data_IF_527303031475
#
_entry.id   IF_527303031475
#
_cell.length_a   1.000
_cell.length_b   1.000
_cell.length_c   1.000
_cell.angle_alpha   90.00
_cell.angle_beta   90.00
_cell.angle_gamma   90.00
#
_symmetry.space_group_name_H-M   'P 1'
#
loop_
_entity.id
_entity.type
_entity.pdbx_description
1 polymer ?
#
# COMPACT_ATOMS: atom_id res chain seq x y z
N UNK A 1 7.88 23.58 -3.87
CA UNK A 1 8.09 23.17 -5.48
C UNK A 1 6.70 23.96 -6.00
N UNK A 2 7.67 24.22 -7.41
CA UNK A 2 6.19 24.76 -8.25
C UNK A 2 5.26 23.88 -8.74
N UNK A 3 3.65 24.15 -8.83
CA UNK A 3 2.79 23.31 -8.81
C UNK A 3 2.76 22.26 -9.97
N UNK A 4 3.78 22.79 -10.98
CA UNK A 4 4.03 21.84 -12.04
C UNK A 4 5.07 20.75 -11.79
N UNK A 5 5.90 20.57 -11.13
CA UNK A 5 6.55 19.55 -10.65
C UNK A 5 5.57 18.59 -9.77
N UNK A 6 4.99 19.36 -9.09
CA UNK A 6 3.78 17.87 -8.14
C UNK A 6 3.24 17.03 -8.86
N UNK A 7 2.24 17.06 -10.13
CA UNK A 7 1.74 16.38 -11.12
C UNK A 7 2.38 15.43 -11.51
N UNK A 8 3.77 15.91 -12.01
CA UNK A 8 5.07 14.77 -12.53
C UNK A 8 5.31 14.04 -11.22
N UNK A 9 5.79 14.28 -10.25
CA UNK A 9 6.60 13.30 -9.30
C UNK A 9 5.00 12.62 -8.58
N UNK A 10 3.90 13.33 -8.36
CA UNK A 10 2.63 11.93 -8.17
C UNK A 10 2.54 11.18 -8.62
N UNK A 11 2.46 11.49 -10.47
CA UNK A 11 2.47 10.68 -11.55
C UNK A 11 3.51 9.42 -11.08
N UNK A 12 4.66 9.79 -11.03
CA UNK A 12 5.82 9.05 -11.02
C UNK A 12 6.02 7.81 -9.96
N UNK A 13 5.18 8.84 -7.93
CA UNK A 13 4.81 7.78 -7.41
C UNK A 13 4.01 7.14 -7.40
N UNK A 14 2.84 7.46 -8.26
CA UNK A 14 1.79 6.32 -8.63
C UNK A 14 1.83 5.33 -8.94
N UNK A 15 2.92 5.33 -10.12
CA UNK A 15 3.57 4.26 -11.21
C UNK A 15 4.34 3.15 -9.77
N UNK A 16 4.87 3.78 -9.06
CA UNK A 16 6.09 2.77 -8.29
C UNK A 16 5.05 2.05 -7.40
N UNK A 17 4.22 3.02 -7.19
CA UNK A 17 3.35 2.70 -5.76
C UNK A 17 2.80 1.01 -6.44
N UNK A 18 2.04 1.38 -7.61
CA UNK A 18 0.99 0.57 -8.54
C UNK A 18 1.83 -0.73 -8.70
N UNK A 19 2.89 -0.85 -9.82
CA UNK A 19 4.06 -1.89 -9.27
C UNK A 19 4.48 -2.55 -8.52
N UNK A 20 4.58 -2.03 -7.36
CA UNK A 20 4.87 -2.66 -5.90
C UNK A 20 3.83 -3.08 -5.39
N UNK A 21 2.86 -2.65 -4.99
CA UNK A 21 1.62 -3.48 -4.63
C UNK A 21 1.10 -4.39 -5.36
N UNK A 22 0.59 -4.46 -6.41
CA UNK A 22 0.44 -5.71 -7.37
C UNK A 22 1.85 -7.12 -7.48
N UNK A 23 2.42 -6.33 -7.71
CA UNK A 23 3.67 -7.76 -7.71
C UNK A 23 3.65 -7.96 -6.58
N UNK A 24 3.78 -7.50 -5.42
CA UNK A 24 4.27 -8.14 -3.66
C UNK A 24 2.83 -9.08 -3.72
N UNK A 25 1.49 -8.04 -3.92
CA UNK A 25 0.43 -9.02 -3.75
C UNK A 25 0.08 -10.27 -4.58
N UNK A 26 0.59 -10.44 -5.97
CA UNK A 26 0.34 -11.51 -6.74
C UNK A 26 1.37 -12.46 -5.97
N UNK A 27 2.87 -12.24 -5.77
CA UNK A 27 3.63 -13.09 -5.21
C UNK A 27 2.97 -13.52 -3.57
N UNK A 28 2.28 -13.12 -2.81
CA UNK A 28 1.54 -13.39 -1.82
C UNK A 28 0.60 -14.40 -1.81
N UNK A 29 -0.28 -14.28 -2.96
CA UNK A 29 -0.99 -15.06 -3.35
C UNK A 29 -0.54 -16.36 -3.83
N UNK A 30 0.26 -16.72 -4.72
CA UNK A 30 1.20 -17.60 -5.32
C UNK A 30 1.73 -18.20 -4.45
N UNK A 31 1.86 -17.68 -2.88
CA UNK A 31 2.40 -18.30 -1.74
C UNK A 31 1.13 -19.06 -1.22
N UNK A 32 0.48 -18.57 -0.57
CA UNK A 32 -0.71 -19.05 0.12
C UNK A 32 -1.27 -20.18 -1.89
N UNK A 33 -1.70 -19.81 -2.54
CA UNK A 33 -2.43 -21.45 -3.25
C UNK A 33 -1.21 -22.17 -3.77
N UNK A 34 0.11 -21.99 -3.58
CA UNK A 34 0.66 -23.55 -4.10
C UNK A 34 1.49 -24.32 -3.05
N UNK A 35 0.95 -23.90 -1.89
CA UNK A 35 0.94 -24.86 -0.20
C UNK A 35 1.97 -25.70 -0.20
N UNK A 36 3.16 -25.56 -0.26
CA UNK A 36 3.75 -26.57 0.22
C UNK A 36 4.32 -26.75 1.39
N UNK A 37 3.74 -28.07 2.03
CA UNK A 37 4.01 -28.63 3.31
C UNK A 37 5.07 -28.99 3.69
N UNK A 38 6.18 -29.03 3.09
CA UNK A 38 7.41 -29.58 3.56
C UNK A 38 8.47 -28.48 4.15
N UNK A 39 8.32 -27.54 3.87
CA UNK A 39 8.90 -25.75 4.34
C UNK A 39 7.73 -24.79 5.21
N UNK A 40 7.29 -25.10 6.04
CA UNK A 40 6.12 -24.30 6.58
C UNK A 40 6.83 -22.58 7.28
N UNK A 41 8.38 -23.20 6.95
CA UNK A 41 9.24 -21.60 8.07
C UNK A 41 9.32 -20.75 6.43
N UNK A 42 9.43 -21.49 5.49
CA UNK A 42 9.59 -20.63 3.88
C UNK A 42 8.66 -20.30 3.61
N UNK A 43 7.12 -20.96 3.44
CA UNK A 43 5.95 -20.22 2.95
C UNK A 43 6.09 -19.17 4.23
N UNK A 44 5.83 -18.74 5.21
CA UNK A 44 5.72 -17.99 6.18
C UNK A 44 6.90 -16.78 6.12
N UNK A 45 8.11 -17.12 5.87
CA UNK A 45 8.99 -16.47 5.70
C UNK A 45 8.64 -15.03 4.35
N UNK A 46 8.23 -16.06 2.91
CA UNK A 46 7.79 -15.19 2.45
C UNK A 46 6.83 -14.49 2.21
N UNK A 47 5.70 -14.76 2.53
CA UNK A 47 4.38 -14.39 2.99
C UNK A 47 4.62 -13.04 4.11
N UNK A 48 5.65 -12.98 5.21
CA UNK A 48 6.40 -11.76 5.82
C UNK A 48 6.67 -10.98 5.40
N UNK A 49 7.67 -11.01 4.01
CA UNK A 49 7.87 -10.08 3.18
C UNK A 49 6.94 -9.71 2.78
N UNK A 50 6.34 -10.27 1.87
CA UNK A 50 5.06 -9.83 0.69
C UNK A 50 4.59 -8.87 1.48
N UNK A 51 4.33 -9.41 3.06
CA UNK A 51 3.02 -8.19 3.50
C UNK A 51 4.03 -7.23 4.09
N UNK A 52 5.13 -7.01 4.43
CA UNK A 52 5.56 -6.07 5.10
C UNK A 52 5.82 -4.94 3.84
N UNK A 53 6.19 -5.42 2.96
CA UNK A 53 6.33 -4.65 1.40
C UNK A 53 4.66 -4.03 1.20
N UNK A 54 3.65 -4.90 1.35
CA UNK A 54 2.20 -4.25 1.03
C UNK A 54 2.13 -2.88 2.10
N UNK A 55 2.73 -3.56 3.48
CA UNK A 55 2.11 -2.81 4.27
C UNK A 55 3.00 -1.34 4.33
N UNK A 56 4.37 -1.69 4.16
CA UNK A 56 5.15 0.07 3.63
C UNK A 56 4.51 0.92 2.67
N UNK A 57 4.29 0.16 1.42
CA UNK A 57 3.76 0.54 -0.10
C UNK A 57 2.35 1.05 0.30
N UNK A 58 1.47 0.62 0.94
CA UNK A 58 0.32 1.49 1.40
C UNK A 58 0.30 2.25 2.27
N UNK A 59 1.23 2.32 3.62
CA UNK A 59 2.00 3.44 3.80
C UNK A 59 2.30 4.89 3.55
N UNK A 60 3.54 4.69 2.40
CA UNK A 60 3.70 5.42 1.44
C UNK A 60 2.33 6.23 0.55
N UNK A 61 1.11 5.63 0.10
CA UNK A 61 -0.04 6.28 -0.43
C UNK A 61 -0.47 7.07 0.46
N UNK A 62 -0.28 6.69 1.47
CA UNK A 62 -0.92 7.62 2.80
C UNK A 62 0.04 8.58 2.89
N UNK A 63 1.35 8.94 3.31
CA UNK A 63 2.20 9.96 3.12
C UNK A 63 1.87 10.60 1.77
N UNK A 64 2.25 10.06 0.40
CA UNK A 64 1.68 11.25 -0.43
C UNK A 64 0.93 11.97 -0.16
N UNK A 65 -0.22 11.40 -0.21
CA UNK A 65 -1.53 11.95 0.03
C UNK A 65 -1.42 12.99 1.21
N UNK A 66 -0.36 13.08 2.22
CA UNK A 66 -0.27 13.64 3.42
C UNK A 66 0.76 14.95 3.02
N UNK A 67 1.95 14.53 1.88
CA UNK A 67 2.86 15.56 1.90
C UNK A 67 2.05 16.41 0.19
N UNK A 68 1.52 15.84 -0.06
CA UNK A 68 1.01 16.69 -1.42
C UNK A 68 -0.50 16.82 -1.49
N UNK A 69 -0.70 17.08 -0.09
CA UNK A 69 -2.14 17.43 0.70
C UNK A 69 -2.58 18.91 0.09
N UNK A 70 -1.62 20.02 -0.21
CA UNK A 70 -2.46 21.00 -1.11
C UNK A 70 -2.17 21.02 -1.98
N UNK A 71 -1.38 20.21 -3.23
CA UNK A 71 -1.96 19.95 -4.32
C UNK A 71 -3.09 18.93 -4.53
N UNK A 72 -3.28 18.62 -3.66
CA UNK A 72 -5.04 17.43 -3.65
C UNK A 72 -6.18 18.30 -3.34
N UNK A 73 -6.38 19.15 -2.83
CA UNK A 73 -6.99 20.00 -1.97
C UNK A 73 -7.32 21.20 -3.08
N UNK A 74 -6.47 21.65 -4.30
CA UNK A 74 -6.69 22.40 -5.72
C UNK A 74 -7.31 21.75 -6.60
N UNK A 75 -7.40 20.19 -6.63
CA UNK A 75 -7.90 19.40 -7.73
C UNK A 75 -9.46 19.08 -7.45
N UNK A 76 -10.61 18.76 -8.33
CA UNK A 76 -11.61 18.57 -8.51
C UNK A 76 -12.07 17.00 -7.66
N UNK A 77 -12.80 17.24 -6.64
CA UNK A 77 -13.29 16.01 -5.58
C UNK A 77 -13.63 14.87 -6.35
N UNK A 78 -14.31 14.71 -7.19
CA UNK A 78 -14.15 13.55 -8.27
C UNK A 78 -12.71 13.29 -8.65
N UNK A 79 -11.46 13.49 -8.36
CA UNK A 79 -10.33 13.41 -9.19
C UNK A 79 -9.45 12.37 -7.80
N UNK A 80 -10.04 13.25 -6.58
CA UNK A 80 -9.24 13.09 -4.99
C UNK A 80 -10.25 12.06 -4.36
N UNK A 81 -11.45 11.67 -4.68
CA UNK A 81 -12.41 11.27 -3.18
C UNK A 81 -11.98 9.47 -3.06
N UNK A 82 -11.17 9.24 -3.77
CA UNK A 82 -10.70 7.59 -4.28
C UNK A 82 -9.84 7.73 -3.10
N UNK A 83 -8.69 8.40 -3.09
CA UNK A 83 -7.46 8.40 -2.78
C UNK A 83 -7.73 8.87 -1.33
N UNK A 84 -8.58 9.85 -1.01
CA UNK A 84 -9.15 10.08 0.49
C UNK A 84 -9.68 8.84 1.12
N UNK A 85 -10.61 7.99 0.50
CA UNK A 85 -11.10 6.90 0.70
C UNK A 85 -9.93 6.03 1.08
N UNK A 86 -9.17 5.30 0.03
CA UNK A 86 -7.84 4.92 0.50
C UNK A 86 -7.32 5.14 1.96
N UNK A 87 -6.99 6.32 1.66
CA UNK A 87 -5.92 6.81 2.83
C UNK A 87 -6.81 6.91 4.60
N UNK A 88 -7.86 6.78 4.36
CA UNK A 88 -8.81 6.90 5.50
C UNK A 88 -8.87 5.35 5.84
N UNK A 89 -9.40 4.36 4.92
CA UNK A 89 -9.19 2.90 5.11
C UNK A 89 -7.47 2.41 5.56
N UNK A 90 -6.44 2.90 5.10
CA UNK A 90 -5.08 2.83 5.48
C UNK A 90 -4.72 2.89 7.18
N UNK A 91 -5.41 3.99 7.35
CA UNK A 91 -5.30 4.68 8.98
C UNK A 91 -6.08 3.48 9.73
N UNK A 92 -7.26 3.49 9.04
CA UNK A 92 -8.22 2.40 9.80
C UNK A 92 -7.70 0.88 10.26
N UNK A 93 -6.93 0.54 8.99
CA UNK A 93 -6.51 -1.19 9.16
C UNK A 93 -5.53 -1.08 10.16
N UNK A 94 -4.85 0.09 10.72
CA UNK A 94 -3.58 -0.10 11.20
C UNK A 94 -1.87 -0.23 10.89
N UNK A 95 -2.53 0.40 9.62
CA UNK A 95 -1.38 0.47 8.39
C UNK A 95 -0.47 1.35 9.09
N UNK A 96 -0.18 2.20 9.71
CA UNK A 96 0.56 3.28 9.95
C UNK A 96 1.04 2.99 11.46
N UNK A 97 0.19 2.15 12.31
CA UNK A 97 0.95 1.89 13.76
C UNK A 97 1.69 0.85 13.39
N UNK A 98 1.73 -0.50 12.16
CA UNK A 98 2.26 -1.34 12.33
C UNK A 98 4.09 -0.86 11.60
N UNK A 99 3.57 -0.34 10.46
CA UNK A 99 4.84 0.91 10.09
C UNK A 99 5.53 1.62 11.32
N UNK A 100 5.34 1.97 11.52
CA UNK A 100 6.36 2.87 13.14
C UNK A 100 6.44 1.86 14.32
N UNK A 101 5.61 0.81 14.74
CA UNK A 101 5.99 -0.02 15.83
C UNK A 101 6.87 -1.00 15.51
N UNK A 102 6.90 -1.48 14.41
CA UNK A 102 7.72 -2.71 13.87
C UNK A 102 8.46 -2.97 12.43
N UNK A 103 7.69 -2.16 11.51
CA UNK A 103 8.40 -2.22 10.21
C UNK A 103 9.62 -1.44 9.96
N UNK A 104 9.56 -0.22 10.57
CA UNK A 104 10.47 1.01 10.76
C UNK A 104 11.98 1.20 11.65
N UNK A 105 11.44 0.28 12.88
CA UNK A 105 11.97 0.23 13.84
C UNK A 105 12.33 -0.94 14.92
N UNK A 106 13.87 -0.93 14.97
CA UNK A 106 13.87 -2.24 16.02
C UNK A 106 13.27 -1.93 17.71
N UNK A 107 13.30 -0.53 17.99
CA UNK A 107 12.99 -0.30 19.39
C UNK A 107 11.53 -0.03 18.93
N UNK A 108 10.69 -0.24 20.30
CA UNK A 108 9.03 0.67 19.73
C UNK A 108 9.06 2.17 20.25
N UNK A 109 8.81 2.61 20.13
CA UNK A 109 9.03 4.65 20.05
C UNK A 109 8.54 4.71 21.86
N UNK A 110 7.02 3.84 22.17
CA UNK A 110 6.78 3.93 23.23
C UNK A 110 7.22 3.57 24.18
N UNK A 111 7.77 1.61 24.27
CA UNK A 111 8.18 1.08 24.95
C UNK A 111 9.70 1.19 25.23
N UNK A 112 10.26 1.37 24.28
CA UNK A 112 11.95 1.43 24.31
C UNK A 112 12.19 0.43 24.15
N UNK A 113 11.87 -0.62 23.94
CA UNK A 113 11.82 -2.03 23.77
C UNK A 113 11.76 -2.53 22.60
N UNK A 114 12.74 -3.74 22.09
CA UNK A 114 12.21 -4.48 21.05
C UNK A 114 10.84 -5.00 21.15
N UNK A 115 9.85 -4.91 19.79
CA UNK A 115 8.60 -5.34 19.96
C UNK A 115 9.11 -7.20 19.63
N UNK A 116 8.11 -7.93 20.42
CA UNK A 116 7.72 -9.25 20.37
C UNK A 116 7.42 -9.56 19.27
N UNK A 117 7.54 -11.26 18.97
CA UNK A 117 7.64 -11.61 18.06
C UNK A 117 5.75 -11.61 17.52
N UNK A 118 5.24 -12.10 18.61
CA UNK A 118 3.81 -12.73 18.99
C UNK A 118 3.00 -11.17 18.79
N UNK A 119 3.17 -9.65 19.26
CA UNK A 119 3.19 -8.65 19.22
C UNK A 119 3.20 -8.42 17.77
N UNK A 120 4.02 -8.58 17.18
CA UNK A 120 4.18 -8.49 15.81
C UNK A 120 3.04 -8.84 14.89
N UNK A 121 3.28 -10.21 15.56
CA UNK A 121 2.27 -11.17 14.24
C UNK A 121 0.76 -10.63 14.55
N UNK A 122 0.34 -10.36 16.28
CA UNK A 122 -0.98 -9.59 16.35
C UNK A 122 -1.36 -8.38 15.72
N UNK A 123 -0.33 -7.73 15.16
CA UNK A 123 -0.45 -6.49 14.34
C UNK A 123 -0.40 -6.69 13.18
N UNK A 124 0.23 -7.46 12.43
CA UNK A 124 -0.10 -7.87 10.91
C UNK A 124 -1.63 -8.24 10.41
N UNK A 125 -1.63 -9.45 11.85
CA UNK A 125 -2.96 -10.04 11.59
C UNK A 125 -4.30 -9.19 12.21
N UNK A 126 -4.04 -8.28 12.77
CA UNK A 126 -5.45 -6.83 12.55
C UNK A 126 -5.43 -6.29 10.96
N UNK A 127 -4.40 -6.29 10.48
CA UNK A 127 -4.10 -5.72 9.04
C UNK A 127 -4.64 -6.91 7.61
N UNK A 128 -4.08 -7.92 8.04
CA UNK A 128 -4.19 -9.20 6.78
C UNK A 128 -5.39 -9.77 7.17
N UNK A 129 -5.73 -10.20 8.03
CA UNK A 129 -6.49 -11.40 8.39
C UNK A 129 -6.45 -12.50 9.30
N UNK A 130 -6.74 -13.40 9.84
CA UNK A 130 -6.48 -14.40 10.95
C UNK A 130 -6.03 -15.08 10.47
N UNK A 131 -6.85 -16.20 8.81
CA UNK A 131 -6.47 -17.34 8.18
C UNK A 131 -6.12 -16.52 6.35
N UNK A 132 -6.05 -17.71 5.97
CA UNK A 132 -5.71 -17.61 4.60
C UNK A 132 -6.54 -16.88 3.36
N UNK A 133 -8.15 -16.98 4.12
CA UNK A 133 -9.07 -16.96 3.40
C UNK A 133 -9.32 -14.74 3.72
N UNK A 134 -9.24 -14.75 4.78
CA UNK A 134 -9.18 -13.47 5.28
C UNK A 134 -7.87 -12.60 4.57
N UNK A 135 -6.46 -13.10 4.17
CA UNK A 135 -5.47 -12.80 3.94
C UNK A 135 -5.86 -12.45 2.24
N UNK A 136 -6.34 -13.40 1.68
CA UNK A 136 -6.78 -13.27 0.44
C UNK A 136 -7.73 -12.16 -0.14
N UNK A 137 -8.64 -12.07 1.36
CA UNK A 137 -9.68 -10.62 0.91
C UNK A 137 -9.01 -9.21 0.87
N UNK A 138 -8.03 -9.18 1.91
CA UNK A 138 -7.11 -8.00 1.97
C UNK A 138 -6.66 -7.60 1.06
N UNK A 139 -5.82 -8.96 -0.01
CA UNK A 139 -5.35 -9.07 -1.54
C UNK A 139 -6.06 -8.28 -2.23
N UNK A 140 -7.38 -9.05 -2.08
CA UNK A 140 -8.68 -8.52 -3.05
C UNK A 140 -8.49 -7.08 -3.10
N UNK A 141 -9.13 -6.32 -1.69
CA UNK A 141 -9.19 -5.13 -1.47
C UNK A 141 -7.79 -4.31 -2.49
N UNK A 142 -6.66 -4.88 -1.73
CA UNK A 142 -5.39 -4.13 -2.98
C UNK A 142 -5.78 -3.95 -4.51
N UNK A 143 -5.48 -5.52 -5.05
CA UNK A 143 -5.12 -5.51 -6.15
C UNK A 143 -5.65 -7.34 -6.42
N UNK A 144 -7.20 -7.19 -6.97
CA UNK A 144 -7.70 -8.84 -7.06
C UNK A 144 -7.35 -9.47 -8.27
N UNK A 145 -7.88 -10.85 -8.33
CA UNK A 145 -7.42 -11.46 -9.32
C UNK A 145 -8.03 -11.17 -10.61
N UNK A 146 -7.53 -11.03 -11.49
CA UNK A 146 -7.62 -10.81 -13.01
C UNK A 146 -8.25 -9.12 -13.34
N UNK A 147 -7.85 -8.07 -12.41
CA UNK A 147 -7.85 -6.84 -12.04
C UNK A 147 -7.99 -6.17 -13.37
N UNK A 148 -9.26 -5.21 -13.44
CA UNK A 148 -9.61 -4.73 -14.30
C UNK A 148 -9.36 -3.38 -14.14
N UNK A 149 -8.88 -2.03 -14.71
CA UNK A 149 -8.98 -0.48 -14.33
C UNK A 149 -10.09 -0.36 -13.66
N UNK A 150 -11.52 -0.78 -13.77
CA UNK A 150 -12.82 -0.36 -13.47
C UNK A 150 -13.59 -1.15 -12.50
N UNK A 151 -12.10 -1.41 -11.58
CA UNK A 151 -13.10 -2.44 -10.30
C UNK A 151 -12.01 -1.72 -9.07
N UNK A 152 -13.56 -1.40 -8.46
CA UNK A 152 -12.90 -0.62 -7.15
C UNK A 152 -11.85 -1.60 -6.27
N UNK A 153 -10.46 -1.30 -6.04
CA UNK A 153 -9.29 -1.10 -5.68
C UNK A 153 -8.61 -0.45 -5.06
N UNK A 154 -7.50 -0.52 -4.66
CA UNK A 154 -6.16 0.30 -4.13
C UNK A 154 -5.37 0.52 -5.54
N UNK A 155 -5.41 -0.33 -6.06
CA UNK A 155 -4.39 -0.13 -7.73
C UNK A 155 -5.52 0.50 -8.42
N UNK A 156 -6.57 0.44 -8.35
CA UNK A 156 -7.65 0.93 -9.47
C UNK A 156 -7.48 3.04 -9.07
N UNK A 157 -7.42 3.18 -7.38
CA UNK A 157 -6.91 4.09 -7.14
C UNK A 157 -5.77 5.02 -7.31
N UNK A 158 -4.86 4.20 -7.33
CA UNK A 158 -3.71 4.72 -7.24
C UNK A 158 -2.98 5.08 -9.37
N UNK A 159 -3.97 4.02 -10.08
CA UNK A 159 -4.08 4.03 -11.53
C UNK A 159 -4.72 5.49 -11.92
N UNK A 160 -6.16 5.56 -11.22
CA UNK A 160 -6.64 6.34 -11.84
C UNK A 160 -6.31 8.12 -11.22
N UNK A 161 -5.64 8.25 -10.48
CA UNK A 161 -4.78 9.28 -9.71
C UNK A 161 -3.51 9.16 -10.93
N UNK A 162 -2.90 8.56 -10.99
CA UNK A 162 -1.26 8.92 -11.59
C UNK A 162 -2.05 9.23 -13.12
N UNK A 163 -3.01 8.84 -13.88
CA UNK A 163 -3.55 8.91 -15.17
C UNK A 163 -4.00 10.51 -15.17
N UNK A 164 -4.96 11.20 -13.81
CA UNK A 164 -5.53 12.38 -13.90
C UNK A 164 -4.00 12.94 -14.11
N UNK A 165 -2.82 12.59 -13.13
CA UNK A 165 -2.07 13.82 -13.12
C UNK A 165 -1.12 13.72 -14.36
N UNK A 166 -0.99 12.99 -15.33
CA UNK A 166 -1.01 12.58 -16.55
C UNK A 166 -1.36 13.39 -17.71
N UNK A 167 -2.66 14.10 -17.12
CA UNK A 167 -3.20 14.79 -18.00
C UNK A 167 -3.09 16.26 -17.78
N UNK A 168 -2.56 17.03 -16.60
CA UNK A 168 -2.04 18.05 -16.17
C UNK A 168 -1.28 18.38 -16.58
N UNK A 169 -0.57 19.96 -16.29
CA UNK A 169 0.53 20.47 -17.02
C UNK A 169 1.99 19.83 -16.17
N UNK A 170 2.68 19.55 -17.14
CA UNK A 170 3.87 19.28 -16.07
C UNK A 170 3.98 17.58 -16.25
N UNK A 171 2.74 16.86 -16.45
CA UNK A 171 2.69 15.53 -16.19
C UNK A 171 3.10 14.94 -17.25
N UNK A 172 3.19 15.10 -18.40
CA UNK A 172 3.83 15.04 -19.54
C UNK A 172 5.49 14.69 -19.30
N UNK A 173 6.22 15.15 -18.75
CA UNK A 173 7.53 15.39 -17.98
C UNK A 173 8.32 13.73 -17.32
N UNK A 174 9.38 13.83 -17.99
CA UNK A 174 9.80 12.59 -17.56
C UNK A 174 10.33 12.42 -16.04
N UNK A 175 10.92 11.08 -15.56
CA UNK A 175 11.15 11.02 -14.22
C UNK A 175 12.43 11.88 -13.46
N UNK A 176 12.04 12.97 -12.74
CA UNK A 176 13.08 13.50 -12.50
C UNK A 176 14.85 12.71 -11.76
#
# INVERSE_FOLDING_TARGET
>A
MTPENDANNIKWLMTDLMVDLASAVGMARDVIISHDPLVPIKSMGRLRVCNHFIVLTLFKLHEVRKGYGQFFHRLPSEATVSLYQAAKDIEAKQICQFRNKYAAHIFDKDSKNPISLKKAEELLLSITGKDNSDCLSFYDWICPVGWKADQKCVVSTVVAMRDYCMGLPGGELERP
#
